data_IF_245011982295
#
_entry.id   IF_245011982295
#
_cell.length_a   1.000
_cell.length_b   1.000
_cell.length_c   1.000
_cell.angle_alpha   90.00
_cell.angle_beta   90.00
_cell.angle_gamma   90.00
#
_symmetry.space_group_name_H-M   'P 1'
#
loop_
_entity.id
_entity.type
_entity.pdbx_description
1 polymer ?
#
# COMPACT_ATOMS: atom_id res chain seq x y z
N UNK A 1 26.30 -40.49 19.29
CA UNK A 1 25.21 -39.33 18.30
C UNK A 1 25.95 -37.87 18.42
N UNK A 2 25.84 -37.45 17.39
CA UNK A 2 26.47 -36.27 16.82
C UNK A 2 25.56 -34.74 17.10
N UNK A 3 25.91 -34.20 17.90
CA UNK A 3 24.87 -32.89 17.85
C UNK A 3 26.38 -31.57 18.16
N UNK A 4 25.92 -30.63 17.82
CA UNK A 4 26.83 -29.60 17.26
C UNK A 4 26.82 -28.03 17.59
N UNK A 5 28.01 -27.59 17.90
CA UNK A 5 28.57 -26.30 18.59
C UNK A 5 28.62 -24.97 18.02
N UNK A 6 28.26 -24.19 18.99
CA UNK A 6 28.85 -22.39 18.32
C UNK A 6 27.70 -21.72 17.49
N UNK A 7 27.09 -20.60 18.63
CA UNK A 7 27.63 -19.59 18.82
C UNK A 7 26.32 -18.56 19.44
N UNK A 8 27.05 -17.95 20.52
CA UNK A 8 26.10 -16.23 21.32
C UNK A 8 27.51 -15.76 20.56
N UNK A 9 26.70 -14.62 19.72
CA UNK A 9 27.18 -13.21 20.01
C UNK A 9 26.54 -11.87 19.71
N UNK A 10 26.66 -11.38 20.66
CA UNK A 10 25.82 -9.97 20.30
C UNK A 10 26.53 -9.05 20.84
N UNK A 11 26.68 -7.97 19.81
CA UNK A 11 27.21 -7.01 19.82
C UNK A 11 26.68 -5.36 18.97
N UNK A 12 25.54 -4.73 19.88
CA UNK A 12 25.46 -3.84 19.21
C UNK A 12 26.50 -2.77 19.17
N UNK A 13 26.75 -2.11 18.10
CA UNK A 13 27.39 -0.55 17.58
C UNK A 13 26.76 0.57 16.82
N UNK A 14 26.82 1.42 17.95
CA UNK A 14 26.53 2.73 17.11
C UNK A 14 27.72 3.08 16.61
N UNK A 15 27.39 3.32 15.26
CA UNK A 15 28.34 4.51 14.90
C UNK A 15 27.79 6.13 14.14
N UNK A 16 27.86 7.07 15.28
CA UNK A 16 27.68 8.14 14.62
C UNK A 16 28.93 8.69 13.86
N UNK A 17 28.77 9.02 12.28
CA UNK A 17 29.91 9.51 11.75
C UNK A 17 29.44 9.80 10.07
N UNK A 18 28.81 11.54 10.62
CA UNK A 18 29.05 12.03 9.52
C UNK A 18 29.04 11.53 7.93
N UNK A 19 27.91 10.99 7.59
CA UNK A 19 27.35 10.76 5.99
C UNK A 19 26.72 12.19 5.73
N UNK A 20 27.48 13.46 4.97
CA UNK A 20 26.67 14.26 3.56
C UNK A 20 26.60 13.36 2.55
N UNK A 21 25.42 12.46 2.56
CA UNK A 21 24.79 12.08 1.61
C UNK A 21 24.15 13.19 0.80
N UNK A 22 24.56 14.31 -0.52
CA UNK A 22 24.02 14.33 -1.72
C UNK A 22 24.61 13.22 -2.89
N UNK A 23 23.89 12.54 -3.07
CA UNK A 23 23.81 12.59 -4.05
C UNK A 23 22.36 12.61 -4.95
N UNK A 24 22.23 13.45 -5.18
CA UNK A 24 20.64 13.69 -6.26
C UNK A 24 20.29 12.36 -7.13
N UNK A 25 19.55 12.06 -6.88
CA UNK A 25 18.35 11.47 -7.77
C UNK A 25 17.11 12.12 -7.27
N UNK A 26 16.84 13.22 -7.52
CA UNK A 26 14.88 13.41 -7.53
C UNK A 26 14.90 12.28 -8.66
N UNK A 27 14.86 11.19 -8.88
CA UNK A 27 14.55 9.83 -9.46
C UNK A 27 12.67 10.55 -8.81
N UNK A 28 11.97 11.13 -9.46
CA UNK A 28 10.45 11.79 -9.75
C UNK A 28 10.04 10.43 -9.98
N UNK A 29 10.07 9.66 -8.42
CA UNK A 29 9.10 7.93 -8.75
C UNK A 29 7.96 8.40 -9.40
N UNK A 30 7.76 7.61 -10.77
CA UNK A 30 6.16 7.60 -11.38
C UNK A 30 5.34 7.27 -10.99
N UNK A 31 4.51 7.71 -9.99
CA UNK A 31 3.48 7.25 -9.63
C UNK A 31 2.81 7.66 -10.27
N UNK A 32 1.92 6.85 -11.20
CA UNK A 32 0.32 6.84 -11.87
C UNK A 32 -0.43 6.55 -10.68
N UNK A 33 -1.07 7.59 -10.56
CA UNK A 33 -2.73 7.85 -9.53
C UNK A 33 -3.45 6.85 -10.40
N UNK A 34 -4.24 6.35 -9.32
CA UNK A 34 -5.53 5.19 -9.58
C UNK A 34 -6.90 6.42 -9.60
N UNK A 35 -7.74 6.24 -10.45
CA UNK A 35 -8.83 6.97 -10.17
C UNK A 35 -9.66 6.09 -9.31
N UNK A 36 -10.14 6.19 -8.28
CA UNK A 36 -11.26 5.25 -7.35
C UNK A 36 -12.45 6.51 -7.27
N UNK A 37 -13.71 5.34 -7.57
CA UNK A 37 -14.87 5.61 -7.21
C UNK A 37 -15.54 4.84 -6.31
N UNK A 38 -16.82 5.16 -5.78
CA UNK A 38 -17.57 4.64 -4.83
C UNK A 38 -17.99 5.12 -3.56
N UNK A 39 -18.00 4.65 -2.55
CA UNK A 39 -18.88 4.97 -1.08
C UNK A 39 -17.73 4.61 0.44
N UNK A 40 -17.78 5.14 0.91
CA UNK A 40 -17.66 4.65 2.56
C UNK A 40 -18.26 5.28 3.49
N UNK A 41 -19.27 4.61 4.20
CA UNK A 41 -20.07 5.11 5.42
C UNK A 41 -19.15 6.01 6.28
N UNK A 42 -19.20 7.58 6.35
CA UNK A 42 -18.67 8.07 7.21
C UNK A 42 -19.91 8.74 8.04
N UNK A 43 -18.93 8.52 9.50
CA UNK A 43 -20.30 9.30 10.24
C UNK A 43 -19.91 10.93 10.47
N UNK A 44 -20.12 11.40 10.07
CA UNK A 44 -19.77 12.33 9.41
C UNK A 44 -20.78 13.89 8.71
N UNK A 45 -21.67 14.33 9.30
CA UNK A 45 -22.33 15.19 8.29
C UNK A 45 -21.40 15.91 6.89
N UNK A 46 -20.50 15.56 6.44
CA UNK A 46 -19.73 16.64 5.16
C UNK A 46 -20.84 16.22 4.17
N UNK A 47 -21.18 17.21 3.31
CA UNK A 47 -21.66 17.49 2.13
C UNK A 47 -20.95 16.71 1.06
N UNK A 48 -20.50 16.28 0.97
CA UNK A 48 -19.37 15.79 -0.16
C UNK A 48 -18.68 14.45 0.42
N UNK A 49 -19.39 13.50 -0.23
CA UNK A 49 -18.20 12.13 0.07
C UNK A 49 -17.14 12.34 -0.37
N UNK A 50 -16.19 11.58 0.59
CA UNK A 50 -14.48 11.81 -0.01
C UNK A 50 -14.62 10.23 0.60
N UNK A 51 -12.96 10.00 -0.51
CA UNK A 51 -12.81 8.76 -0.89
C UNK A 51 -11.50 8.77 0.35
N UNK A 52 -11.55 8.01 1.02
CA UNK A 52 -10.83 7.84 1.88
C UNK A 52 -9.66 6.73 1.84
N UNK A 53 -9.70 6.71 0.49
CA UNK A 53 -8.13 5.39 0.02
C UNK A 53 -7.93 6.90 -1.62
N UNK A 54 -6.33 6.21 -1.47
CA UNK A 54 -5.43 6.63 -2.71
C UNK A 54 -4.63 5.63 -2.80
N UNK A 55 -4.45 5.12 -4.03
CA UNK A 55 -4.01 4.71 -4.82
C UNK A 55 -3.09 4.85 -6.03
N UNK A 56 -1.50 4.28 -6.01
CA UNK A 56 -1.07 4.67 -7.29
C UNK A 56 -0.17 3.71 -7.88
N UNK A 57 0.70 3.40 -8.74
CA UNK A 57 1.00 2.57 -9.53
C UNK A 57 2.79 3.18 -9.69
N UNK A 58 3.60 2.37 -8.64
CA UNK A 58 5.32 2.85 -8.53
C UNK A 58 5.35 2.02 -10.11
N UNK A 59 5.77 2.59 -11.24
CA UNK A 59 6.39 1.93 -12.62
C UNK A 59 7.36 1.27 -12.34
N UNK A 60 8.67 1.89 -11.40
CA UNK A 60 10.01 1.75 -11.30
C UNK A 60 9.80 0.68 -10.56
N UNK A 61 9.11 0.08 -9.32
CA UNK A 61 9.14 -0.57 -8.50
C UNK A 61 7.88 -2.41 -8.55
N UNK A 62 7.42 -2.11 -9.84
CA UNK A 62 6.02 -2.84 -9.92
C UNK A 62 5.28 -3.18 -8.72
N UNK A 63 4.59 -1.90 -8.21
CA UNK A 63 4.17 -2.24 -7.14
C UNK A 63 2.73 -1.11 -7.22
N UNK A 64 1.73 -1.66 -6.09
CA UNK A 64 0.88 -0.78 -6.71
C UNK A 64 0.40 -0.05 -4.95
N UNK A 65 0.76 1.12 -4.42
CA UNK A 65 0.86 1.61 -3.33
C UNK A 65 -0.73 2.35 -3.12
N UNK A 66 -0.77 1.91 -1.69
CA UNK A 66 -2.25 2.44 -1.23
C UNK A 66 -2.14 3.28 0.00
N UNK A 67 -2.23 4.42 -0.12
CA UNK A 67 -2.65 5.04 1.33
C UNK A 67 -4.13 5.32 1.66
N UNK A 68 -4.38 4.93 2.70
CA UNK A 68 -5.35 5.39 3.81
C UNK A 68 -5.51 6.75 4.56
N UNK A 69 -6.69 7.67 4.13
CA UNK A 69 -6.64 9.22 4.36
C UNK A 69 -7.79 8.46 5.88
N UNK A 70 -8.29 7.77 6.26
CA UNK A 70 -9.10 7.87 7.66
C UNK A 70 -8.90 6.58 7.92
N UNK A 71 -9.34 6.42 9.25
CA UNK A 71 -8.95 4.71 10.21
C UNK A 71 -10.78 3.79 9.19
N UNK A 72 -10.35 3.10 8.89
CA UNK A 72 -11.31 2.39 8.18
C UNK A 72 -11.73 0.75 8.77
N UNK A 73 -10.89 0.21 9.61
CA UNK A 73 -10.93 -1.37 10.16
C UNK A 73 -10.81 -2.10 9.06
N UNK A 74 -11.27 -3.10 9.03
CA UNK A 74 -10.96 -3.94 8.18
C UNK A 74 -11.08 -4.03 6.72
N UNK A 75 -10.07 -3.98 5.61
CA UNK A 75 -10.21 -3.66 4.32
C UNK A 75 -9.77 -5.13 3.29
N UNK A 76 -10.64 -5.64 3.01
CA UNK A 76 -9.97 -6.38 1.90
C UNK A 76 -9.67 -5.48 0.43
N UNK A 77 -8.81 -6.15 0.13
CA UNK A 77 -7.97 -5.12 -1.16
C UNK A 77 -8.01 -6.72 -2.00
N UNK A 78 -8.80 -6.41 -3.15
CA UNK A 78 -9.17 -7.21 -4.08
C UNK A 78 -8.83 -6.73 -5.54
N UNK A 79 -8.35 -7.61 -6.53
CA UNK A 79 -8.01 -7.36 -8.00
C UNK A 79 -8.90 -8.56 -8.89
N UNK A 80 -9.81 -8.10 -9.60
CA UNK A 80 -10.68 -9.04 -10.44
C UNK A 80 -11.37 -9.80 -9.36
N UNK A 81 -11.70 -9.60 -8.35
CA UNK A 81 -12.63 -10.36 -6.97
C UNK A 81 -11.23 -11.33 -6.43
N UNK A 82 -10.04 -11.14 -6.81
CA UNK A 82 -9.28 -12.15 -6.34
C UNK A 82 -8.83 -11.49 -5.19
N UNK A 83 -8.57 -11.75 -3.74
CA UNK A 83 -8.67 -11.15 -2.59
C UNK A 83 -6.76 -11.31 -2.79
N UNK A 84 -5.96 -9.88 -3.02
CA UNK A 84 -5.03 -9.00 -2.56
C UNK A 84 -3.97 -9.35 -1.08
N UNK A 85 -4.94 -8.53 -0.80
CA UNK A 85 -4.48 -8.38 0.83
C UNK A 85 -5.56 -7.91 1.86
N UNK A 86 -5.24 -8.69 3.25
CA UNK A 86 -6.13 -8.18 4.28
C UNK A 86 -5.54 -7.51 5.38
N UNK A 87 -6.06 -5.79 5.11
CA UNK A 87 -5.49 -4.97 6.71
C UNK A 87 -6.36 -4.38 7.26
N UNK A 88 -5.87 -3.98 8.68
CA UNK A 88 -6.57 -3.56 9.68
C UNK A 88 -6.23 -1.68 9.85
N UNK A 89 -6.62 -1.06 9.45
CA UNK A 89 -6.79 0.22 9.36
C UNK A 89 -7.04 1.11 9.76
N UNK A 90 -6.11 1.55 11.03
CA UNK A 90 -6.58 2.04 12.31
C UNK A 90 -6.58 3.61 12.44
N UNK A 91 -5.63 3.94 11.94
CA UNK A 91 -4.91 5.37 11.74
C UNK A 91 -4.72 6.14 10.47
N UNK A 92 -5.52 7.04 10.19
CA UNK A 92 -4.93 8.30 8.60
C UNK A 92 -3.54 7.74 8.50
N UNK A 93 -3.20 8.00 7.31
CA UNK A 93 -1.87 7.72 6.63
C UNK A 93 -1.43 6.13 6.59
N UNK A 94 -1.77 5.47 7.29
CA UNK A 94 -1.64 4.06 6.88
C UNK A 94 -1.15 3.48 5.73
N UNK A 95 -0.03 2.98 5.23
CA UNK A 95 -0.03 2.59 3.81
C UNK A 95 -0.44 1.25 3.94
N UNK A 96 -0.51 0.45 2.52
CA UNK A 96 -0.25 -1.13 2.47
C UNK A 96 0.54 -0.94 0.39
N UNK A 97 1.11 -1.80 0.45
CA UNK A 97 1.32 -1.86 -1.09
C UNK A 97 1.29 -3.88 -1.18
N UNK A 98 0.89 -3.60 -2.41
CA UNK A 98 1.21 -5.09 -3.11
C UNK A 98 2.41 -5.11 -4.48
N UNK A 99 3.01 -6.40 -5.21
CA UNK A 99 3.47 -5.93 -6.50
C UNK A 99 2.66 -7.02 -6.97
N UNK A 100 3.14 -6.32 -8.63
CA UNK A 100 1.91 -6.64 -10.00
C UNK A 100 3.37 -7.42 -10.61
N UNK A 101 4.17 -7.26 -10.26
CA UNK A 101 5.47 -8.04 -11.37
C UNK A 101 5.26 -9.33 -11.65
N UNK A 102 5.29 -9.09 -12.96
CA UNK A 102 5.33 -10.59 -13.75
C UNK A 102 3.41 -10.39 -14.15
N UNK A 103 2.57 -9.93 -14.03
CA UNK A 103 1.61 -9.64 -14.39
C UNK A 103 1.13 -9.00 -15.69
N UNK A 104 0.05 -9.82 -17.04
CA UNK A 104 -0.07 -9.19 -18.04
C UNK A 104 -0.18 -8.26 -18.44
N UNK A 105 0.53 -7.31 -19.36
CA UNK A 105 -0.26 -5.55 -19.66
C UNK A 105 -2.11 -5.91 -19.92
N UNK A 106 -2.55 -5.02 -19.08
CA UNK A 106 -3.91 -5.04 -19.33
C UNK A 106 -4.96 -4.01 -18.51
N UNK A 107 -6.02 -4.13 -18.32
CA UNK A 107 -6.70 -3.05 -17.31
C UNK A 107 -7.77 -4.50 -16.20
N UNK A 108 -6.91 -3.96 -14.90
CA UNK A 108 -7.61 -4.81 -13.71
C UNK A 108 -8.33 -4.16 -12.75
N UNK A 109 -9.54 -4.55 -12.34
CA UNK A 109 -10.49 -3.96 -11.53
C UNK A 109 -10.09 -3.77 -10.15
N UNK A 110 -9.22 -2.82 -9.74
CA UNK A 110 -9.00 -2.84 -8.53
C UNK A 110 -10.19 -2.38 -7.07
N UNK A 111 -10.15 -3.25 -6.34
CA UNK A 111 -11.73 -3.28 -5.37
C UNK A 111 -11.31 -3.33 -3.83
N UNK A 112 -11.48 -2.11 -3.74
CA UNK A 112 -11.96 -2.42 -1.22
C UNK A 112 -13.18 -2.52 -1.13
N UNK A 113 -13.38 -3.44 -0.18
CA UNK A 113 -14.38 -3.79 0.43
C UNK A 113 -13.92 -3.52 2.17
N UNK A 114 -14.70 -2.68 2.76
CA UNK A 114 -14.60 -1.97 3.94
C UNK A 114 -15.67 -2.89 5.03
N UNK A 115 -15.24 -3.92 6.33
CA UNK A 115 -15.86 -4.56 6.72
C UNK A 115 -17.03 -3.61 7.71
N UNK A 116 -16.98 -2.69 7.96
CA UNK A 116 -17.61 -1.18 8.12
C UNK A 116 -18.91 -1.01 7.37
N UNK A 117 -19.25 -1.60 6.31
CA UNK A 117 -19.74 -0.80 4.88
C UNK A 117 -18.56 -0.13 4.17
N UNK A 118 -19.11 0.04 2.84
CA UNK A 118 -18.46 0.78 2.03
C UNK A 118 -17.95 -0.52 0.73
N UNK A 119 -17.41 0.14 -0.21
CA UNK A 119 -17.07 -0.45 -1.39
C UNK A 119 -16.40 0.89 -2.35
N UNK A 120 -15.30 0.80 -2.38
CA UNK A 120 -14.61 1.62 -3.37
C UNK A 120 -13.67 0.93 -4.42
N UNK A 121 -13.75 1.41 -5.84
CA UNK A 121 -13.24 0.56 -7.16
C UNK A 121 -12.82 1.99 -8.17
N UNK A 122 -11.58 0.73 -8.42
CA UNK A 122 -10.96 1.56 -9.86
C UNK A 122 -10.52 0.76 -10.63
N UNK A 123 -9.53 1.29 -12.20
CA UNK A 123 -9.09 1.23 -12.78
C UNK A 123 -7.79 0.65 -12.91
N UNK A 124 -7.00 -0.36 -12.79
CA UNK A 124 -5.41 -0.58 -12.40
C UNK A 124 -5.10 -0.72 -14.04
N UNK A 125 -4.91 -0.28 -14.81
CA UNK A 125 -4.05 -0.45 -16.08
C UNK A 125 -2.61 -0.61 -16.26
N UNK A 126 -1.90 -1.88 -16.29
CA UNK A 126 -0.78 -2.31 -16.36
C UNK A 126 -0.47 -2.13 -18.10
N UNK A 127 0.72 -1.63 -18.25
CA UNK A 127 1.37 -1.08 -19.30
C UNK A 127 2.51 -2.27 -20.17
#
# INVERSE_FOLDING_TARGET
MKVRFILSFLTALFIAGNMIAIESTDRVERKLPVVLKGEVPTTTHRSIPVIPINASISTDDNIVEIIFTAPLGEVKILVDGQVQEVCQVTAPGQTTSFSIEGWAPGVYKLEFKIAGGGYVYGELVIE
#
